data_IF_811557526702
#
_entry.id   IF_811557526702
#
_cell.length_a   1.000
_cell.length_b   1.000
_cell.length_c   1.000
_cell.angle_alpha   90.00
_cell.angle_beta   90.00
_cell.angle_gamma   90.00
#
_symmetry.space_group_name_H-M   'P 1'
#
loop_
_entity.id
_entity.type
_entity.pdbx_description
1 polymer ?
#
# COMPACT_ATOMS: atom_id res chain seq x y z
N UNK A 1 8.76 -9.83 -20.40
CA UNK A 1 8.22 -11.47 -20.33
C UNK A 1 7.39 -10.97 -21.53
N UNK A 2 6.87 -11.33 -22.22
CA UNK A 2 5.47 -11.25 -23.52
C UNK A 2 4.20 -12.64 -23.31
N UNK A 3 3.43 -12.59 -22.54
CA UNK A 3 2.23 -13.78 -22.97
C UNK A 3 1.27 -13.35 -23.83
N UNK A 4 0.88 -14.49 -24.23
CA UNK A 4 -0.26 -14.78 -25.44
C UNK A 4 -1.30 -15.29 -25.07
N UNK A 5 -1.60 -15.40 -24.05
CA UNK A 5 -2.91 -15.52 -22.86
C UNK A 5 -3.07 -14.89 -21.65
N UNK A 6 -4.27 -14.82 -21.35
CA UNK A 6 -4.46 -14.01 -20.04
C UNK A 6 -3.66 -15.09 -18.82
N UNK A 7 -4.24 -16.41 -18.99
CA UNK A 7 -4.02 -17.29 -17.46
C UNK A 7 -2.29 -17.63 -17.57
N UNK A 8 -1.80 -17.25 -18.96
CA UNK A 8 0.00 -17.74 -18.55
C UNK A 8 0.42 -16.21 -18.31
N UNK A 9 -0.41 -15.25 -18.43
CA UNK A 9 0.04 -13.49 -17.67
C UNK A 9 -0.21 -13.41 -16.48
N UNK A 10 -1.47 -14.46 -15.64
CA UNK A 10 -1.89 -14.29 -14.48
C UNK A 10 -0.85 -15.13 -13.73
N UNK A 11 -0.50 -16.48 -14.35
CA UNK A 11 0.87 -17.05 -13.49
C UNK A 11 1.72 -17.10 -13.49
N UNK A 12 2.34 -15.96 -14.49
CA UNK A 12 3.31 -14.96 -14.44
C UNK A 12 3.59 -14.12 -13.58
N UNK A 13 2.20 -13.25 -13.49
CA UNK A 13 2.43 -11.90 -12.35
C UNK A 13 1.98 -12.90 -11.10
N UNK A 14 1.46 -13.75 -10.58
CA UNK A 14 2.03 -14.55 -9.69
C UNK A 14 3.79 -15.09 -9.23
N UNK A 15 4.30 -15.21 -10.12
CA UNK A 15 5.51 -16.02 -9.37
C UNK A 15 6.70 -15.08 -9.33
N UNK A 16 5.89 -13.67 -10.53
CA UNK A 16 7.52 -12.39 -10.65
C UNK A 16 6.32 -11.01 -10.16
N UNK A 17 7.70 -10.53 -9.61
CA UNK A 17 6.74 -8.80 -9.58
C UNK A 17 7.62 -8.09 -10.58
N UNK A 18 6.86 -7.48 -11.23
CA UNK A 18 6.69 -6.20 -12.57
C UNK A 18 6.37 -5.07 -11.95
N UNK A 19 6.98 -4.27 -12.80
CA UNK A 19 6.93 -2.59 -12.46
C UNK A 19 5.68 -2.35 -13.24
N UNK A 20 5.29 -2.84 -14.49
CA UNK A 20 4.60 -2.29 -15.80
C UNK A 20 3.99 -3.66 -16.18
N UNK A 21 2.74 -3.63 -16.57
CA UNK A 21 2.17 -4.56 -16.99
C UNK A 21 1.22 -3.86 -17.92
N UNK A 22 1.54 -4.31 -19.45
CA UNK A 22 0.80 -4.32 -20.40
C UNK A 22 -0.10 -4.90 -21.16
N UNK A 23 -1.45 -4.32 -21.35
CA UNK A 23 -2.04 -5.24 -22.01
C UNK A 23 -2.92 -4.31 -23.41
N UNK A 24 -2.29 -5.42 -24.11
CA UNK A 24 -1.92 -5.00 -25.81
C UNK A 24 -3.65 -5.50 -26.41
N UNK A 25 -4.37 -5.03 -26.12
CA UNK A 25 -5.93 -5.30 -26.61
C UNK A 25 -6.41 -5.52 -28.33
N UNK A 26 -7.06 -5.41 -28.50
CA UNK A 26 -8.18 -6.81 -28.46
C UNK A 26 -6.80 -8.29 -28.20
N UNK A 27 -7.56 -9.12 -27.32
CA UNK A 27 -6.92 -10.14 -26.82
C UNK A 27 -7.91 -11.21 -27.70
N UNK A 28 -7.33 -12.69 -27.87
CA UNK A 28 -8.00 -12.95 -28.76
C UNK A 28 -9.43 -13.96 -28.06
N UNK A 29 -9.50 -14.08 -27.18
CA UNK A 29 -10.73 -15.14 -26.48
C UNK A 29 -11.03 -13.66 -25.31
N UNK A 30 -10.99 -12.96 -24.88
CA UNK A 30 -11.04 -12.58 -23.22
C UNK A 30 -11.03 -10.83 -23.56
N UNK A 31 -11.74 -10.28 -22.75
CA UNK A 31 -11.41 -8.51 -22.76
C UNK A 31 -10.32 -8.36 -22.03
N UNK A 32 -9.47 -7.61 -22.85
CA UNK A 32 -8.54 -6.84 -22.07
C UNK A 32 -9.27 -6.02 -20.97
N UNK A 33 -10.48 -5.75 -20.63
CA UNK A 33 -11.00 -5.01 -19.56
C UNK A 33 -10.68 -5.52 -18.37
N UNK A 34 -11.42 -6.93 -18.22
CA UNK A 34 -11.73 -7.34 -16.70
C UNK A 34 -9.60 -8.36 -16.64
N UNK A 35 -9.45 -8.39 -17.54
CA UNK A 35 -7.59 -8.69 -17.06
C UNK A 35 -6.86 -7.17 -16.71
N UNK A 36 -7.32 -6.13 -16.98
CA UNK A 36 -6.49 -5.02 -16.67
C UNK A 36 -6.86 -4.75 -15.07
N UNK A 37 -8.40 -4.72 -14.75
CA UNK A 37 -9.06 -4.77 -13.60
C UNK A 37 -8.20 -5.76 -12.91
N UNK A 38 -7.82 -7.24 -13.09
CA UNK A 38 -7.37 -8.17 -12.56
C UNK A 38 -5.93 -7.90 -12.17
N UNK A 39 -5.00 -7.19 -12.82
CA UNK A 39 -4.05 -6.92 -12.31
C UNK A 39 -3.41 -5.49 -11.58
N UNK A 40 -4.52 -4.79 -11.82
CA UNK A 40 -4.87 -3.66 -11.15
C UNK A 40 -4.90 -3.94 -9.38
N UNK A 41 -6.09 -4.72 -9.19
CA UNK A 41 -6.50 -4.93 -7.58
C UNK A 41 -5.57 -6.06 -7.05
N UNK A 42 -4.75 -7.12 -8.04
CA UNK A 42 -4.15 -8.27 -7.58
C UNK A 42 -2.40 -7.79 -7.30
N UNK A 43 -1.72 -6.82 -8.53
CA UNK A 43 -0.27 -6.81 -8.39
C UNK A 43 -0.19 -5.48 -7.57
N UNK A 44 1.29 -5.15 -7.37
CA UNK A 44 1.67 -3.54 -6.95
C UNK A 44 2.26 -3.07 -8.66
N UNK A 45 2.01 -3.60 -9.84
CA UNK A 45 2.23 -3.26 -10.87
C UNK A 45 1.76 -1.98 -11.80
N UNK A 46 2.28 -1.00 -12.12
CA UNK A 46 1.35 -0.19 -13.20
C UNK A 46 0.68 -0.84 -13.88
N UNK A 47 -0.71 -0.49 -14.35
CA UNK A 47 -1.05 -1.29 -15.39
C UNK A 47 -1.66 -0.62 -16.87
N UNK A 48 -1.13 -0.86 -17.39
CA UNK A 48 -1.80 -0.50 -19.26
C UNK A 48 -2.18 -1.13 -20.12
N UNK A 49 -3.61 -0.18 -20.60
CA UNK A 49 -4.01 -1.36 -21.54
C UNK A 49 -4.13 -0.28 -22.87
N UNK A 50 -3.64 -0.90 -23.80
CA UNK A 50 -3.15 -0.12 -25.33
C UNK A 50 -4.79 -0.52 -26.33
N UNK A 51 -5.63 -0.02 -26.55
CA UNK A 51 -6.37 -0.21 -27.16
C UNK A 51 -7.05 0.69 -28.84
N UNK A 52 -7.84 0.04 -29.38
CA UNK A 52 -8.30 1.04 -30.57
C UNK A 52 -9.00 2.24 -30.42
N UNK A 53 -8.48 3.44 -30.86
CA UNK A 53 -9.04 4.69 -30.70
C UNK A 53 -10.73 5.14 -30.71
N UNK A 54 -11.28 4.13 -31.19
CA UNK A 54 -12.52 3.92 -30.95
C UNK A 54 -13.33 3.54 -29.83
N UNK A 55 -12.65 2.94 -29.13
CA UNK A 55 -12.87 2.19 -27.51
C UNK A 55 -12.07 2.68 -26.41
N UNK A 56 -11.47 3.81 -26.91
CA UNK A 56 -10.95 4.61 -25.59
C UNK A 56 -11.19 5.31 -24.48
N UNK A 57 -12.32 5.45 -25.05
CA UNK A 57 -13.00 6.51 -23.89
C UNK A 57 -14.08 5.48 -23.11
N UNK A 58 -14.88 4.41 -23.52
CA UNK A 58 -15.34 3.42 -23.25
C UNK A 58 -14.12 2.83 -22.22
N UNK A 59 -13.19 2.46 -22.73
CA UNK A 59 -12.24 1.76 -21.75
C UNK A 59 -11.75 2.55 -20.85
N UNK A 60 -11.52 3.90 -20.55
CA UNK A 60 -11.13 5.01 -20.04
C UNK A 60 -12.14 4.93 -18.91
N UNK A 61 -13.72 4.85 -19.46
CA UNK A 61 -14.41 5.11 -17.58
C UNK A 61 -14.67 3.61 -17.06
N UNK A 62 -14.23 2.35 -17.65
CA UNK A 62 -14.23 1.59 -17.58
C UNK A 62 -13.67 1.11 -15.84
N UNK A 63 -12.03 1.70 -16.50
CA UNK A 63 -10.92 1.37 -15.84
C UNK A 63 -10.18 2.73 -14.72
N UNK A 64 -11.08 3.81 -14.90
CA UNK A 64 -10.48 4.94 -14.14
C UNK A 64 -10.18 4.39 -12.91
N UNK A 65 -11.67 4.10 -12.39
CA UNK A 65 -11.42 3.66 -10.72
C UNK A 65 -10.60 2.81 -10.13
N UNK A 66 -10.19 2.24 -11.20
CA UNK A 66 -9.40 1.02 -10.68
C UNK A 66 -7.81 1.61 -11.30
N UNK A 67 -7.35 2.71 -11.15
CA UNK A 67 -5.82 3.35 -11.64
C UNK A 67 -5.12 2.66 -12.77
N UNK A 68 -5.87 2.19 -13.72
CA UNK A 68 -5.37 1.14 -15.14
C UNK A 68 -4.91 2.66 -16.58
N UNK A 69 -4.22 2.99 -16.88
CA UNK A 69 -4.65 3.73 -17.39
C UNK A 69 -4.22 3.09 -19.16
N UNK A 70 -5.31 3.77 -20.09
CA UNK A 70 -5.69 3.39 -21.29
C UNK A 70 -4.72 4.26 -22.25
N UNK A 71 -4.25 3.79 -22.98
CA UNK A 71 -3.51 4.05 -24.31
C UNK A 71 -4.09 3.91 -25.68
N UNK A 72 -4.64 5.11 -26.44
CA UNK A 72 -5.12 4.53 -27.84
C UNK A 72 -4.15 4.55 -28.90
N UNK A 73 -4.30 3.40 -29.69
CA UNK A 73 -3.50 3.13 -31.20
C UNK A 73 -4.09 4.59 -32.17
N UNK A 74 -2.79 4.68 -33.02
CA UNK A 74 -1.70 4.49 -32.70
C UNK A 74 -0.92 4.76 -31.68
N UNK A 75 -0.19 4.25 -31.26
CA UNK A 75 1.22 4.30 -29.74
C UNK A 75 2.07 5.54 -30.44
N UNK A 76 2.23 6.48 -29.80
CA UNK A 76 3.27 7.33 -30.06
C UNK A 76 4.31 6.94 -29.32
N UNK A 77 5.39 6.90 -29.92
CA UNK A 77 6.80 6.79 -29.12
C UNK A 77 7.27 7.60 -28.02
N UNK A 78 6.93 9.26 -28.37
CA UNK A 78 7.48 9.65 -27.47
C UNK A 78 6.85 10.26 -26.27
N UNK A 79 5.12 9.91 -26.67
CA UNK A 79 4.30 9.93 -25.34
C UNK A 79 4.28 8.73 -24.78
N UNK A 80 4.44 7.35 -25.42
CA UNK A 80 5.00 6.09 -24.43
C UNK A 80 5.91 6.42 -23.33
N UNK A 81 7.18 6.89 -23.92
CA UNK A 81 8.08 7.19 -23.20
C UNK A 81 7.72 8.22 -22.13
N UNK A 82 7.54 9.29 -22.14
CA UNK A 82 6.47 10.35 -21.15
C UNK A 82 5.96 9.48 -19.96
N UNK A 83 5.19 8.26 -20.48
CA UNK A 83 4.14 7.69 -19.59
C UNK A 83 5.01 7.37 -18.75
N UNK A 84 5.98 6.66 -19.51
CA UNK A 84 6.68 5.52 -18.73
C UNK A 84 7.37 6.36 -17.31
N UNK A 85 7.94 7.91 -18.07
CA UNK A 85 8.88 8.56 -16.71
C UNK A 85 7.30 8.64 -15.53
N UNK A 86 6.32 9.27 -16.28
CA UNK A 86 5.26 9.71 -15.11
C UNK A 86 4.95 8.35 -14.00
N UNK A 87 4.51 7.22 -14.72
CA UNK A 87 4.28 5.96 -13.84
C UNK A 87 5.71 6.00 -12.91
N UNK A 88 6.77 6.15 -13.09
CA UNK A 88 8.05 6.14 -12.68
C UNK A 88 8.01 7.15 -11.05
N UNK A 89 7.58 8.21 -11.49
CA UNK A 89 7.58 9.37 -10.45
C UNK A 89 6.18 9.27 -9.83
N UNK A 90 4.89 8.84 -10.26
CA UNK A 90 4.39 8.53 -9.30
C UNK A 90 4.25 7.91 -8.84
N UNK A 91 4.89 6.29 -9.11
CA UNK A 91 5.10 5.18 -8.17
C UNK A 91 5.57 5.64 -6.43
N UNK A 92 6.76 6.16 -7.32
CA UNK A 92 8.11 6.92 -5.94
C UNK A 92 7.11 7.89 -5.23
N UNK A 93 5.75 8.68 -5.50
CA UNK A 93 5.57 9.20 -4.59
C UNK A 93 4.44 8.76 -3.86
N UNK A 94 3.86 7.55 -4.47
CA UNK A 94 2.78 6.15 -3.59
C UNK A 94 3.91 5.46 -2.86
N UNK A 95 4.80 5.44 -3.14
CA UNK A 95 5.69 4.33 -2.66
C UNK A 95 5.77 5.57 -0.92
N UNK A 96 5.81 6.58 -1.33
CA UNK A 96 6.55 7.21 0.12
C UNK A 96 5.13 7.41 0.97
N UNK A 97 3.92 7.70 0.41
CA UNK A 97 2.61 8.05 0.84
C UNK A 97 2.08 6.48 2.15
N UNK A 98 2.49 5.62 1.31
CA UNK A 98 2.40 4.02 1.96
C UNK A 98 3.36 3.74 2.98
N UNK A 99 4.67 4.14 2.90
CA UNK A 99 5.42 4.69 3.86
C UNK A 99 5.13 5.15 5.12
N UNK A 100 4.74 6.22 5.08
CA UNK A 100 4.16 7.00 5.87
C UNK A 100 3.18 6.68 6.61
N UNK A 101 2.06 6.22 6.01
CA UNK A 101 1.09 5.27 6.21
C UNK A 101 0.99 4.69 7.43
N UNK A 102 1.79 3.45 7.24
CA UNK A 102 2.51 2.27 7.52
C UNK A 102 3.10 3.10 8.68
N UNK A 103 4.51 3.99 9.03
CA UNK A 103 4.36 4.86 10.22
C UNK A 103 3.39 5.28 11.04
N UNK A 104 2.40 5.55 10.44
CA UNK A 104 1.44 6.50 11.32
C UNK A 104 1.01 4.93 11.66
N UNK A 105 0.12 4.07 11.05
CA UNK A 105 -0.31 3.49 12.14
C UNK A 105 0.35 2.14 13.09
N UNK A 106 1.98 1.97 13.19
CA UNK A 106 2.47 2.17 14.10
C UNK A 106 2.76 2.98 15.27
N UNK A 107 2.52 4.36 14.79
CA UNK A 107 2.64 4.88 16.32
C UNK A 107 1.29 5.02 16.83
N UNK A 108 -0.22 4.81 16.15
CA UNK A 108 -1.24 4.51 16.94
C UNK A 108 -1.29 3.74 17.64
N UNK A 109 -0.91 2.21 17.25
CA UNK A 109 -0.70 0.66 17.86
C UNK A 109 0.10 1.02 19.23
N UNK A 110 1.62 1.77 19.10
CA UNK A 110 1.99 1.99 19.91
C UNK A 110 1.55 2.51 21.55
N UNK A 111 0.45 4.10 20.88
CA UNK A 111 0.06 4.98 22.00
C UNK A 111 -1.32 3.98 22.37
N UNK A 112 -2.09 3.26 22.03
CA UNK A 112 -3.06 2.08 22.50
C UNK A 112 -2.32 1.32 23.36
N UNK A 113 -0.94 1.19 23.46
CA UNK A 113 -0.22 0.31 24.37
C UNK A 113 0.22 0.98 25.83
N UNK A 114 0.66 2.27 25.51
CA UNK A 114 1.11 3.17 26.20
C UNK A 114 -0.31 3.90 27.14
N UNK A 115 -1.11 4.40 26.40
CA UNK A 115 -2.01 4.55 27.04
C UNK A 115 -2.72 3.75 27.93
N UNK A 116 -2.98 2.26 27.83
CA UNK A 116 -3.13 0.78 28.15
C UNK A 116 -2.46 1.00 29.73
N UNK A 117 -1.56 0.67 29.23
CA UNK A 117 -0.09 0.94 30.26
C UNK A 117 -0.99 2.21 31.70
N UNK A 118 -0.57 3.11 30.97
CA UNK A 118 -1.15 4.38 31.76
C UNK A 118 -2.50 4.46 32.80
N UNK A 119 -3.59 4.20 31.79
CA UNK A 119 -4.88 3.50 32.82
C UNK A 119 -4.65 2.49 34.05
N UNK A 120 -3.65 1.37 33.73
CA UNK A 120 -3.60 0.40 34.79
C UNK A 120 -2.51 0.84 36.00
N UNK A 121 -1.77 1.94 35.95
CA UNK A 121 -1.07 2.40 36.91
C UNK A 121 -2.16 3.33 38.03
N UNK A 122 -2.94 3.75 36.64
CA UNK A 122 -4.10 5.07 37.35
C UNK A 122 -4.90 4.04 38.10
N UNK A 123 -5.64 2.83 37.30
CA UNK A 123 -6.30 1.95 38.23
C UNK A 123 -6.03 1.18 39.41
N UNK A 124 -4.89 0.38 39.42
CA UNK A 124 -3.86 -0.10 39.88
C UNK A 124 -3.13 0.44 40.94
N UNK A 125 -2.71 1.62 41.00
CA UNK A 125 -1.67 2.15 41.71
C UNK A 125 -1.99 3.68 42.35
N UNK A 126 -3.28 4.15 41.64
CA UNK A 126 -3.95 5.14 42.17
C UNK A 126 -3.47 6.61 41.62
N UNK A 127 -2.87 6.81 40.85
CA UNK A 127 -2.19 7.50 40.51
C UNK A 127 -2.68 8.08 39.36
N UNK A 128 -2.13 9.78 39.58
CA UNK A 128 -3.35 10.67 38.33
C UNK A 128 -1.97 10.31 37.04
N UNK A 129 -2.65 10.90 35.72
CA UNK A 129 -2.36 10.70 34.81
C UNK A 129 -0.65 11.18 34.71
N UNK A 130 -1.01 12.36 34.75
CA UNK A 130 0.70 12.90 34.52
C UNK A 130 1.74 12.18 35.79
N UNK A 131 1.60 11.38 36.71
CA UNK A 131 2.35 10.62 37.38
C UNK A 131 2.31 9.28 36.62
N UNK A 132 1.33 8.74 36.20
CA UNK A 132 1.44 7.50 35.59
C UNK A 132 2.37 8.14 33.86
N UNK A 133 2.10 8.93 33.64
CA UNK A 133 2.85 9.68 32.08
C UNK A 133 4.51 9.43 33.19
N UNK A 134 4.65 10.38 33.58
CA UNK A 134 5.92 10.61 34.62
C UNK A 134 6.66 9.33 34.81
N UNK A 135 6.14 8.45 34.95
CA UNK A 135 6.83 7.15 35.65
C UNK A 135 6.81 6.26 34.17
N UNK A 136 6.25 6.23 33.65
CA UNK A 136 6.57 5.44 32.13
C UNK A 136 7.62 5.77 31.86
N UNK A 137 8.00 7.38 31.78
CA UNK A 137 9.31 8.59 30.96
C UNK A 137 10.11 8.09 31.56
N UNK A 138 10.56 7.78 33.13
CA UNK A 138 11.60 8.08 34.46
C UNK A 138 12.14 6.44 33.95
N UNK A 139 10.89 5.50 33.84
CA UNK A 139 11.59 3.87 34.32
C UNK A 139 12.22 3.81 32.60
N UNK A 140 11.60 4.30 31.24
CA UNK A 140 12.28 4.18 30.40
C UNK A 140 13.76 4.76 30.37
N UNK A 141 14.32 5.92 31.10
CA UNK A 141 15.21 6.83 30.88
C UNK A 141 16.04 5.65 31.86
N UNK A 142 15.90 5.03 33.21
CA UNK A 142 16.22 4.69 34.00
C UNK A 142 17.01 3.29 33.56
N UNK A 143 16.00 2.00 32.68
CA UNK A 143 16.12 1.10 31.51
C UNK A 143 16.97 0.99 30.76
N UNK A 144 17.25 2.56 30.30
CA UNK A 144 17.76 2.81 28.88
C UNK A 144 16.54 1.92 27.71
N UNK A 145 15.62 2.35 27.94
CA UNK A 145 14.65 1.49 27.18
C UNK A 145 13.64 2.30 26.68
N UNK A 146 13.24 1.73 25.55
CA UNK A 146 11.80 2.61 24.90
C UNK A 146 10.62 2.68 25.96
N UNK A 147 9.66 3.61 26.03
CA UNK A 147 8.47 3.96 26.84
C UNK A 147 7.32 2.83 25.98
N UNK A 148 7.40 2.57 24.88
CA UNK A 148 6.63 1.22 24.54
C UNK A 148 6.94 -0.02 25.50
N UNK A 149 8.19 -0.20 25.37
CA UNK A 149 8.90 -1.33 26.03
C UNK A 149 8.40 -1.21 27.45
N UNK A 150 8.54 -0.35 28.38
CA UNK A 150 8.39 -0.07 29.64
C UNK A 150 6.55 -0.19 29.74
N UNK A 151 5.49 0.22 29.11
CA UNK A 151 4.38 -0.07 28.55
C UNK A 151 3.63 -1.68 29.28
N UNK A 152 4.84 -2.26 27.71
CA UNK A 152 4.48 -3.93 27.41
C UNK A 152 4.24 -4.51 29.32
N UNK A 153 6.22 -3.84 29.77
CA UNK A 153 6.10 -4.66 31.25
C UNK A 153 5.01 -4.32 32.12
N UNK A 154 4.69 -2.86 32.07
CA UNK A 154 3.52 -2.76 33.07
C UNK A 154 1.82 -3.56 32.22
N UNK A 155 2.05 -3.71 31.44
CA UNK A 155 0.70 -4.25 31.32
C UNK A 155 0.87 -6.05 31.85
N UNK A 156 1.89 -6.71 31.34
CA UNK A 156 2.16 -7.83 31.36
C UNK A 156 2.03 -8.06 33.37
N UNK A 157 2.57 -7.44 33.67
CA UNK A 157 2.30 -7.24 35.42
C UNK A 157 1.24 -7.04 35.96
N UNK A 158 0.01 -6.39 35.45
CA UNK A 158 -0.91 -5.71 36.10
C UNK A 158 -2.06 -6.15 35.46
N UNK A 159 -2.16 -7.36 34.40
CA UNK A 159 -3.07 -7.99 33.61
C UNK A 159 -3.21 -9.17 33.55
N UNK A 160 -3.09 -9.72 34.37
CA UNK A 160 -2.57 -11.43 34.97
C UNK A 160 -3.46 -11.48 35.56
#
# INVERSE_FOLDING_TARGET
SVCQTSQEAKELANGEVFDLICVNAPLEKENGIELSKYFAGTTRSSVVIIVSQRNADYVNDALTEHGVLVIAKPVNKHLFHHFLQFTECFKMRMFRVIEENEKLKHMVADMKIINRAKFLLITCLNMSEDQAHRYLEKQAMDLRTSKLEVAKQVIRTYEN
#
